data_IF_352424572264
#
_entry.id   IF_352424572264
#
_cell.length_a   1.000
_cell.length_b   1.000
_cell.length_c   1.000
_cell.angle_alpha   90.00
_cell.angle_beta   90.00
_cell.angle_gamma   90.00
#
_symmetry.space_group_name_H-M   'P 1'
#
loop_
_entity.id
_entity.type
_entity.pdbx_description
1 polymer ?
#
# COMPACT_ATOMS: atom_id res chain seq x y z
N UNK A 1 20.70 5.62 -13.93
CA UNK A 1 19.46 5.09 -13.91
C UNK A 1 18.30 5.47 -14.88
N UNK A 2 18.11 5.78 -16.24
CA UNK A 2 17.26 6.01 -17.26
C UNK A 2 15.35 5.79 -16.60
N UNK A 3 14.89 7.31 -16.58
CA UNK A 3 13.57 7.57 -16.25
C UNK A 3 12.58 6.18 -16.23
N UNK A 4 12.62 5.09 -17.01
CA UNK A 4 12.32 4.33 -17.47
C UNK A 4 12.41 2.77 -15.93
N UNK A 5 13.30 3.12 -15.85
CA UNK A 5 13.75 2.36 -15.00
C UNK A 5 13.09 2.67 -13.08
N UNK A 6 13.18 3.64 -12.90
CA UNK A 6 12.30 4.43 -11.91
C UNK A 6 10.89 4.06 -11.68
N UNK A 7 10.06 4.06 -13.35
CA UNK A 7 9.05 4.02 -12.74
C UNK A 7 8.55 2.89 -13.18
N UNK A 8 9.20 1.45 -13.36
CA UNK A 8 8.97 0.53 -13.46
C UNK A 8 8.82 -0.33 -11.84
N UNK A 9 10.26 0.44 -11.37
CA UNK A 9 10.76 0.01 -9.81
C UNK A 9 9.50 0.17 -8.88
N UNK A 10 8.62 1.19 -9.13
CA UNK A 10 7.64 2.35 -8.32
C UNK A 10 6.79 1.41 -8.17
N UNK A 11 6.30 0.94 -10.36
CA UNK A 11 5.20 0.27 -9.98
C UNK A 11 5.05 -1.17 -9.27
N UNK A 12 6.21 -2.26 -9.58
CA UNK A 12 6.92 -3.42 -8.43
C UNK A 12 6.31 -2.88 -7.22
N UNK A 13 6.86 -1.81 -6.54
CA UNK A 13 6.38 -1.39 -5.00
C UNK A 13 5.43 -1.25 -4.74
N UNK A 14 4.54 -0.78 -5.71
CA UNK A 14 3.11 -0.66 -5.74
C UNK A 14 2.17 -1.75 -5.41
N UNK A 15 2.58 -3.12 -6.47
CA UNK A 15 2.00 -4.46 -6.73
C UNK A 15 2.40 -5.00 -5.68
N UNK A 16 3.52 -5.05 -5.08
CA UNK A 16 3.72 -5.57 -3.64
C UNK A 16 3.06 -5.16 -2.47
N UNK A 17 3.20 -3.80 -2.07
CA UNK A 17 2.20 -2.98 -1.34
C UNK A 17 0.48 -3.57 -1.38
N UNK A 18 0.50 -3.63 -2.67
CA UNK A 18 -1.38 -3.89 -2.75
C UNK A 18 -1.67 -5.29 -2.36
N UNK A 19 -0.74 -6.27 -2.76
CA UNK A 19 -0.56 -7.68 -2.74
C UNK A 19 -0.73 -7.66 -1.22
N UNK A 20 0.29 -7.43 -0.56
CA UNK A 20 0.75 -7.45 0.98
C UNK A 20 -0.11 -6.43 1.77
N UNK A 21 -0.93 -5.55 1.64
CA UNK A 21 -2.30 -5.28 2.02
C UNK A 21 -3.89 -5.90 1.86
N UNK A 22 -4.21 -6.18 0.49
CA UNK A 22 -5.10 -6.93 0.82
C UNK A 22 -4.80 -8.45 1.64
N UNK A 23 -3.59 -9.09 1.39
CA UNK A 23 -3.62 -10.24 2.01
C UNK A 23 -3.36 -9.56 3.66
N UNK A 24 -3.16 -9.09 4.12
CA UNK A 24 -2.85 -8.44 5.65
C UNK A 24 -4.49 -8.29 6.12
N UNK A 25 -5.35 -7.77 5.09
CA UNK A 25 -6.63 -7.60 5.42
C UNK A 25 -7.18 -9.01 5.55
N UNK A 26 -7.16 -9.53 4.86
CA UNK A 26 -7.49 -10.76 4.82
C UNK A 26 -7.47 -11.57 5.87
N UNK A 27 -5.96 -12.02 6.29
CA UNK A 27 -5.21 -12.49 7.29
C UNK A 27 -6.18 -11.94 8.61
N UNK A 28 -6.18 -10.21 9.03
CA UNK A 28 -6.81 -10.02 10.25
C UNK A 28 -7.95 -9.74 10.57
N UNK A 29 -9.22 -10.15 9.29
CA UNK A 29 -10.17 -10.03 9.17
C UNK A 29 -11.46 -9.68 10.32
N UNK A 30 -10.92 -10.04 11.21
CA UNK A 30 -12.32 -10.01 12.59
C UNK A 30 -11.52 -9.71 13.69
N UNK A 31 -10.12 -9.24 13.84
CA UNK A 31 -9.26 -8.61 15.08
C UNK A 31 -8.96 -7.43 15.05
N UNK A 32 -8.30 -6.73 13.86
CA UNK A 32 -8.44 -5.08 13.59
C UNK A 32 -9.13 -4.29 12.15
N UNK A 33 -9.43 -3.71 12.85
CA UNK A 33 -10.27 -2.68 11.97
C UNK A 33 -9.37 -1.93 10.56
N UNK A 34 -10.08 -1.93 9.49
CA UNK A 34 -9.27 -1.28 8.29
C UNK A 34 -8.60 -0.39 8.32
N UNK A 35 -9.13 0.95 9.30
CA UNK A 35 -8.09 1.99 9.44
C UNK A 35 -7.19 1.62 9.74
N UNK A 36 -6.46 0.96 10.73
CA UNK A 36 -5.64 0.98 11.57
C UNK A 36 -4.56 0.05 10.15
N UNK A 37 -5.00 -1.36 9.47
CA UNK A 37 -4.35 -1.67 8.73
C UNK A 37 -3.58 -0.89 7.77
N UNK A 38 -4.44 0.50 7.17
CA UNK A 38 -4.58 1.76 6.43
C UNK A 38 -2.92 2.14 7.24
N UNK A 39 -3.44 2.58 8.39
CA UNK A 39 -2.20 3.33 8.95
C UNK A 39 -0.80 2.60 9.39
N UNK A 40 -0.80 1.57 9.06
CA UNK A 40 0.40 0.41 9.18
C UNK A 40 0.81 0.20 7.87
N UNK A 41 0.44 0.35 6.54
CA UNK A 41 0.92 0.72 5.69
C UNK A 41 1.63 1.45 4.78
N UNK A 42 0.95 2.73 4.90
CA UNK A 42 1.29 4.16 5.09
C UNK A 42 2.58 4.17 6.06
N UNK A 43 2.77 3.77 6.78
CA UNK A 43 3.81 4.00 7.67
C UNK A 43 4.85 3.52 7.00
N UNK A 44 4.52 1.84 7.00
CA UNK A 44 5.33 1.20 6.05
C UNK A 44 6.40 1.94 5.17
N UNK A 45 5.27 2.39 3.98
CA UNK A 45 5.37 3.47 3.11
C UNK A 45 6.46 4.75 3.34
N UNK A 46 6.25 5.24 3.93
CA UNK A 46 6.98 6.24 4.97
C UNK A 46 8.44 5.48 5.01
N UNK A 47 8.39 4.33 6.05
CA UNK A 47 9.97 3.80 6.44
C UNK A 47 10.60 3.53 5.12
N UNK A 48 9.73 2.91 3.82
CA UNK A 48 10.53 2.37 3.04
C UNK A 48 11.07 3.55 1.80
N UNK A 49 10.35 4.80 1.99
CA UNK A 49 10.56 5.69 1.10
C UNK A 49 11.92 6.85 2.24
N UNK A 50 11.58 7.34 3.13
CA UNK A 50 12.24 8.28 3.40
C UNK A 50 13.24 7.70 4.86
N UNK A 51 13.60 5.75 5.20
CA UNK A 51 14.66 5.09 5.69
C UNK A 51 15.18 4.48 4.99
N UNK A 52 14.63 3.71 4.64
CA UNK A 52 14.97 2.78 3.60
C UNK A 52 15.82 2.78 1.79
N UNK A 53 15.55 3.52 1.20
CA UNK A 53 15.53 3.82 -0.04
C UNK A 53 16.97 5.07 0.06
N UNK A 54 16.74 5.95 0.91
CA UNK A 54 17.96 6.84 1.30
C UNK A 54 19.28 6.26 1.86
N UNK A 55 19.28 5.31 2.78
CA UNK A 55 20.35 4.36 3.35
C UNK A 55 20.39 3.44 2.39
N UNK A 56 19.91 3.12 1.45
CA UNK A 56 20.76 2.16 -0.45
C UNK A 56 21.04 3.70 -1.36
N UNK A 57 21.22 4.77 -0.90
CA UNK A 57 21.84 5.44 -1.65
C UNK A 57 20.92 6.31 -2.72
N UNK A 58 19.34 5.39 -2.55
CA UNK A 58 18.03 6.57 -3.84
C UNK A 58 17.92 7.54 -3.16
N UNK A 59 17.63 8.63 -4.20
CA UNK A 59 16.22 9.73 -3.94
C UNK A 59 15.24 9.56 -3.31
N UNK A 60 14.89 10.45 -2.24
CA UNK A 60 13.34 10.46 -1.88
C UNK A 60 12.60 11.10 -3.14
N UNK A 61 11.38 10.01 -2.87
CA UNK A 61 10.45 10.37 -3.99
C UNK A 61 9.27 10.51 -3.18
N UNK A 62 8.43 11.76 -3.51
CA UNK A 62 7.05 11.85 -2.62
C UNK A 62 6.36 11.28 -3.58
N UNK A 63 6.48 11.26 -4.79
CA UNK A 63 5.14 10.45 -5.78
C UNK A 63 5.17 9.04 -5.39
N UNK A 64 6.44 8.40 -5.48
CA UNK A 64 6.14 6.97 -5.17
C UNK A 64 5.61 6.52 -3.87
N UNK A 65 5.96 7.19 -2.89
CA UNK A 65 5.20 7.13 -1.35
C UNK A 65 3.66 7.29 -1.86
N UNK A 66 3.39 8.54 -2.14
CA UNK A 66 1.93 8.00 -2.56
C UNK A 66 1.24 7.38 -3.81
N UNK A 67 1.84 6.69 -4.45
CA UNK A 67 1.14 5.33 -4.96
C UNK A 67 1.49 4.50 -4.55
N UNK A 68 2.34 4.28 -3.31
CA UNK A 68 2.91 3.35 -2.58
C UNK A 68 1.41 3.27 -1.84
N UNK A 69 1.18 4.51 -1.25
CA UNK A 69 -0.18 4.45 0.20
C UNK A 69 -1.56 4.10 -0.52
N UNK A 70 -1.56 4.86 -1.98
CA UNK A 70 -3.25 4.84 -2.63
C UNK A 70 -3.02 3.33 -2.84
N UNK A 71 -1.99 2.63 -3.70
CA UNK A 71 -2.56 1.39 -3.94
C UNK A 71 -2.68 0.23 -2.70
N UNK A 72 -1.61 0.40 -1.58
CA UNK A 72 -1.98 -0.34 -0.58
C UNK A 72 -3.33 -0.01 0.03
N UNK A 73 -4.13 1.14 0.12
CA UNK A 73 -5.76 1.53 0.71
C UNK A 73 -6.27 1.24 -0.53
N UNK A 74 -6.35 1.43 -1.86
CA UNK A 74 -7.20 1.00 -2.60
C UNK A 74 -7.25 -0.57 -2.57
N UNK A 75 -6.36 -1.53 -2.45
CA UNK A 75 -6.31 -3.04 -2.14
C UNK A 75 -7.05 -3.55 -0.97
N UNK A 76 -6.52 -2.69 0.39
CA UNK A 76 -6.92 -3.06 1.57
C UNK A 76 -8.86 -2.85 1.77
N UNK A 77 -9.05 -1.96 1.24
CA UNK A 77 -11.00 -1.54 1.06
C UNK A 77 -11.80 -2.49 0.01
N UNK A 78 -10.75 -2.38 -1.12
CA UNK A 78 -11.18 -3.67 -2.67
C UNK A 78 -11.54 -5.16 -1.52
N UNK A 79 -10.56 -5.43 -0.75
CA UNK A 79 -10.67 -7.24 -0.38
C UNK A 79 -11.52 -6.37 0.75
N UNK A 80 -11.73 -5.54 1.31
CA UNK A 80 -12.58 -5.08 2.96
C UNK A 80 -13.94 -5.35 1.52
N UNK A 81 -14.33 -5.02 0.94
CA UNK A 81 -15.55 -5.03 0.42
C UNK A 81 -15.93 -6.18 -0.39
N UNK A 82 -14.93 -6.90 -0.76
CA UNK A 82 -15.31 -8.31 -1.07
C UNK A 82 -15.80 -9.08 -0.10
N UNK A 83 -14.83 -9.19 1.02
CA UNK A 83 -15.30 -9.92 1.93
C UNK A 83 -16.90 -9.77 2.51
N UNK A 84 -16.83 -8.14 2.70
CA UNK A 84 -18.15 -8.08 3.45
C UNK A 84 -19.18 -8.27 2.68
N UNK A 85 -19.06 -8.19 1.70
CA UNK A 85 -20.50 -8.84 0.01
C UNK A 85 -21.40 -7.53 -0.05
N UNK A 86 -21.16 -6.30 0.59
CA UNK A 86 -22.08 -4.91 0.40
C UNK A 86 -21.59 -3.92 0.49
N UNK A 87 -21.80 -3.13 -0.63
CA UNK A 87 -20.98 -1.67 -0.39
C UNK A 87 -22.15 -0.62 0.45
N UNK A 88 -21.99 -0.12 1.69
CA UNK A 88 -22.26 0.78 2.54
C UNK A 88 -23.68 1.37 2.45
N UNK A 89 -23.71 1.65 1.21
CA UNK A 89 -24.67 2.45 0.16
C UNK A 89 -26.00 1.31 -0.35
N UNK A 90 -25.59 0.64 -0.88
CA UNK A 90 -27.03 -0.66 -0.99
C UNK A 90 -27.40 -1.29 0.29
N UNK A 91 -27.44 -0.51 0.93
CA UNK A 91 -28.36 -1.22 2.42
C UNK A 91 -29.20 -0.35 3.20
#
# INVERSE_FOLDING_TARGET
>A
MTQYNRILSSILWALTFAAAGGAARYASRYLIETRYIIALFCLLAIVLEFVIRPAMGARRDFAALLLNCTAATVAIVTVKWIMEGIHPWLL
#
